data_IF_748890966777
#
_entry.id   IF_748890966777
#
_cell.length_a   1.000
_cell.length_b   1.000
_cell.length_c   1.000
_cell.angle_alpha   90.00
_cell.angle_beta   90.00
_cell.angle_gamma   90.00
#
_symmetry.space_group_name_H-M   'P 1'
#
loop_
_entity.id
_entity.type
_entity.pdbx_description
1 polymer ?
#
# COMPACT_ATOMS: atom_id res chain seq x y z
N UNK A 1 4.44 -17.45 17.88
CA UNK A 1 5.36 -17.25 17.06
C UNK A 1 4.88 -16.15 15.73
N UNK A 2 3.98 -15.80 15.46
CA UNK A 2 3.66 -15.16 14.50
C UNK A 2 4.05 -13.66 14.49
N UNK A 3 3.92 -13.19 16.17
CA UNK A 3 4.30 -11.52 15.85
C UNK A 3 5.69 -11.22 15.40
N UNK A 4 6.90 -12.35 15.84
CA UNK A 4 8.48 -12.15 15.73
C UNK A 4 8.50 -11.58 14.16
N UNK A 5 7.82 -12.40 13.15
CA UNK A 5 8.02 -12.37 11.64
C UNK A 5 7.51 -10.34 11.13
N UNK A 6 6.97 -9.99 11.87
CA UNK A 6 6.49 -8.25 11.85
C UNK A 6 7.46 -7.67 11.94
N UNK A 7 8.31 -8.01 13.06
CA UNK A 7 9.75 -7.12 13.16
C UNK A 7 10.72 -7.88 11.82
N UNK A 8 10.89 -8.50 11.77
CA UNK A 8 12.06 -9.13 11.14
C UNK A 8 11.53 -8.00 9.43
N UNK A 9 10.12 -8.50 9.10
CA UNK A 9 9.34 -7.84 7.99
C UNK A 9 10.13 -6.55 7.74
N UNK A 10 9.36 -5.48 8.82
CA UNK A 10 9.40 -4.12 9.42
C UNK A 10 11.09 -3.94 8.82
N UNK A 11 12.17 -4.65 9.41
CA UNK A 11 13.60 -4.22 9.53
C UNK A 11 14.03 -4.73 7.88
N UNK A 12 13.60 -5.51 7.06
CA UNK A 12 13.73 -6.08 6.29
C UNK A 12 13.43 -4.99 5.25
N UNK A 13 12.21 -4.12 5.21
CA UNK A 13 11.98 -3.50 4.12
C UNK A 13 12.63 -2.01 4.72
N UNK A 14 12.90 -1.76 5.68
CA UNK A 14 13.82 -0.67 6.05
C UNK A 14 15.20 -0.37 5.77
N UNK A 15 15.63 -1.69 5.55
CA UNK A 15 17.26 -1.85 5.28
C UNK A 15 17.40 -2.44 3.90
N UNK A 16 16.46 -2.45 3.37
CA UNK A 16 16.53 -2.71 1.79
C UNK A 16 17.57 -2.15 1.03
N UNK A 17 18.52 -2.44 0.60
CA UNK A 17 19.40 -1.97 -0.51
C UNK A 17 19.22 -1.16 -1.48
N UNK A 18 18.47 -0.65 -1.71
CA UNK A 18 17.62 0.17 -1.86
C UNK A 18 17.49 1.42 -1.11
N UNK A 19 16.84 1.61 -0.07
CA UNK A 19 17.24 2.52 1.03
C UNK A 19 18.68 3.35 1.27
N UNK A 20 19.36 1.79 1.49
CA UNK A 20 20.82 2.52 1.42
C UNK A 20 21.47 2.85 0.58
N UNK A 21 21.14 2.62 -1.02
CA UNK A 21 21.97 3.41 -1.74
C UNK A 21 21.56 4.86 -1.91
N UNK A 22 19.71 5.40 -2.19
CA UNK A 22 19.30 6.31 -1.85
C UNK A 22 19.00 7.27 -0.47
N UNK A 23 20.11 6.45 0.32
CA UNK A 23 20.01 7.30 1.12
C UNK A 23 20.56 9.01 1.48
N UNK A 24 21.58 9.15 1.05
CA UNK A 24 22.10 10.59 0.38
C UNK A 24 20.64 11.53 -0.82
N UNK A 25 19.63 10.65 -1.51
CA UNK A 25 18.90 11.78 -1.95
C UNK A 25 17.74 11.24 -1.16
N UNK A 26 17.52 12.68 -0.33
CA UNK A 26 15.72 12.07 0.06
C UNK A 26 15.01 12.36 -0.30
N UNK A 27 14.59 13.13 -1.77
CA UNK A 27 13.62 12.95 -2.91
C UNK A 27 12.95 11.46 -2.65
N UNK A 28 13.83 10.84 -3.08
CA UNK A 28 13.75 9.10 -3.75
C UNK A 28 13.11 8.26 -2.41
N UNK A 29 13.39 8.64 -1.24
CA UNK A 29 13.45 8.04 0.31
C UNK A 29 11.96 8.16 0.39
N UNK A 30 11.25 9.92 0.35
CA UNK A 30 9.53 9.75 0.70
C UNK A 30 8.92 9.00 -0.04
N UNK A 31 8.93 8.58 -1.41
CA UNK A 31 8.54 7.69 -1.86
C UNK A 31 8.16 6.55 -1.35
N UNK A 32 9.26 5.57 -0.88
CA UNK A 32 9.38 4.43 -0.25
C UNK A 32 8.69 4.48 1.37
N UNK A 33 9.04 5.80 1.87
CA UNK A 33 8.26 5.33 3.18
C UNK A 33 6.60 5.92 3.34
N UNK A 34 6.64 6.63 2.33
CA UNK A 34 4.63 6.57 2.35
C UNK A 34 3.98 5.47 1.61
N UNK A 35 4.93 4.55 0.51
CA UNK A 35 4.64 3.33 0.02
C UNK A 35 3.45 2.32 0.59
N UNK A 36 4.24 2.17 2.17
CA UNK A 36 3.49 0.74 3.19
C UNK A 36 2.45 1.99 3.84
N UNK A 37 2.12 3.05 3.80
CA UNK A 37 1.11 3.99 4.43
C UNK A 37 -0.08 4.07 2.86
N UNK A 38 0.32 3.78 1.69
CA UNK A 38 -0.49 3.71 0.89
C UNK A 38 -1.35 2.55 0.62
N UNK A 39 -0.46 1.73 0.48
CA UNK A 39 -1.47 0.65 0.85
C UNK A 39 -2.41 0.21 1.72
N UNK A 40 -1.89 0.80 3.17
CA UNK A 40 -2.68 0.73 4.47
C UNK A 40 -4.09 1.46 3.91
N UNK A 41 -3.97 2.73 3.01
CA UNK A 41 -4.94 3.79 2.55
C UNK A 41 -5.86 3.13 1.93
N UNK A 42 -5.61 2.12 0.59
CA UNK A 42 -6.32 1.33 -0.02
C UNK A 42 -6.88 0.03 0.22
N UNK A 43 -6.17 -0.12 1.26
CA UNK A 43 -6.47 -1.67 2.36
C UNK A 43 -8.34 -1.15 3.15
N UNK A 44 -7.64 0.08 3.76
CA UNK A 44 -8.86 1.16 4.15
C UNK A 44 -9.74 1.49 3.35
N UNK A 45 -9.44 1.77 2.23
CA UNK A 45 -10.60 2.21 1.14
C UNK A 45 -11.54 1.16 1.27
N UNK A 46 -11.19 -0.24 0.43
CA UNK A 46 -11.72 -1.15 0.21
C UNK A 46 -12.59 -2.08 0.92
N UNK A 47 -12.18 -1.72 2.59
CA UNK A 47 -13.05 -2.62 3.58
C UNK A 47 -13.95 -1.41 4.13
N UNK A 48 -13.57 -0.41 4.93
CA UNK A 48 -14.02 0.49 5.55
C UNK A 48 -14.48 1.76 4.81
N UNK A 49 -14.76 1.95 3.28
CA UNK A 49 -15.26 3.15 2.38
C UNK A 49 -14.70 4.41 2.35
N UNK A 50 -13.34 4.60 3.42
CA UNK A 50 -12.83 5.48 3.83
C UNK A 50 -12.31 6.18 2.75
N UNK A 51 -12.53 7.29 1.52
CA UNK A 51 -11.28 7.59 0.92
C UNK A 51 -10.52 8.76 1.26
N UNK A 52 -10.85 9.24 2.18
CA UNK A 52 -10.35 10.34 3.04
C UNK A 52 -8.46 9.86 2.96
N UNK A 53 -8.29 9.21 3.89
CA UNK A 53 -6.97 8.77 4.19
C UNK A 53 -6.13 8.66 2.92
N UNK A 54 -6.62 7.68 1.89
CA UNK A 54 -6.03 7.67 1.04
C UNK A 54 -5.68 9.02 0.20
N UNK A 55 -6.48 9.57 -0.26
CA UNK A 55 -6.68 11.16 -0.54
C UNK A 55 -5.79 12.05 -0.12
N UNK A 56 -4.96 12.04 1.38
CA UNK A 56 -4.48 12.63 2.02
C UNK A 56 -3.06 12.24 1.80
N UNK A 57 -2.63 10.76 2.15
CA UNK A 57 -1.41 10.40 1.65
C UNK A 57 -0.86 10.64 0.04
N UNK A 58 -1.42 10.36 -0.61
CA UNK A 58 -1.25 10.65 -2.10
C UNK A 58 -1.16 12.14 -2.50
N UNK A 59 -2.03 12.86 -1.61
CA UNK A 59 -2.04 14.21 -2.05
C UNK A 59 -0.76 15.02 -1.51
N UNK A 60 -0.23 14.57 -0.59
CA UNK A 60 1.48 14.70 0.52
C UNK A 60 2.11 14.31 -0.52
N UNK A 61 2.30 12.78 -1.00
CA UNK A 61 3.12 12.49 -2.19
C UNK A 61 3.28 13.11 -2.78
N UNK A 62 2.25 13.60 -3.79
CA UNK A 62 2.48 14.72 -4.97
C UNK A 62 3.34 16.07 -5.06
N UNK A 63 2.48 16.66 -3.48
CA UNK A 63 3.26 18.33 -3.03
C UNK A 63 4.57 17.84 -2.60
N UNK A 64 5.54 16.95 -2.36
CA UNK A 64 6.64 16.82 -1.70
C UNK A 64 7.65 16.51 -3.48
N UNK A 65 7.14 15.71 -4.13
CA UNK A 65 7.77 15.17 -5.70
C UNK A 65 6.96 15.28 -6.44
N UNK A 66 7.05 15.94 -7.73
CA UNK A 66 5.99 15.33 -8.46
C UNK A 66 6.78 13.53 -9.02
N UNK A 67 7.96 13.86 -9.24
CA UNK A 67 8.41 12.82 -9.82
C UNK A 67 8.21 11.33 -8.73
N UNK A 68 8.01 11.41 -7.72
CA UNK A 68 8.02 9.92 -6.76
C UNK A 68 6.53 9.89 -6.67
N UNK A 69 5.83 11.10 -6.24
CA UNK A 69 3.86 11.16 -6.81
C UNK A 69 3.62 10.55 -7.90
N UNK A 70 4.21 10.37 -9.53
CA UNK A 70 4.16 10.03 -10.32
C UNK A 70 3.91 8.47 -10.27
N UNK A 71 5.00 7.93 -10.13
CA UNK A 71 5.79 6.85 -9.37
C UNK A 71 4.37 6.15 -8.50
N UNK A 72 3.98 6.80 -7.81
CA UNK A 72 3.55 6.26 -6.57
C UNK A 72 1.74 6.05 -7.30
N UNK A 73 1.50 6.63 -8.06
CA UNK A 73 0.29 6.96 -8.00
C UNK A 73 -0.13 5.72 -9.24
N UNK A 74 0.82 5.63 -10.31
CA UNK A 74 0.69 3.87 -11.25
C UNK A 74 0.74 2.82 -9.90
N UNK A 75 1.94 2.94 -9.11
CA UNK A 75 1.46 1.90 -8.06
C UNK A 75 0.30 1.64 -7.14
N UNK A 76 -0.43 2.82 -6.79
CA UNK A 76 -1.85 2.63 -6.42
C UNK A 76 -2.82 2.65 -7.19
N UNK A 77 -2.97 2.36 -8.97
CA UNK A 77 -3.87 2.08 -9.79
C UNK A 77 -4.12 0.75 -9.50
N UNK A 78 -2.55 0.49 -10.01
CA UNK A 78 -2.63 -1.31 -10.01
C UNK A 78 -2.81 -1.95 -9.16
N UNK A 79 -2.68 -1.77 -7.59
CA UNK A 79 -2.63 -2.35 -6.27
C UNK A 79 -4.53 -2.10 -6.34
N UNK A 80 -4.56 -1.27 -6.40
CA UNK A 80 -6.27 -0.86 -6.26
C UNK A 80 -6.85 -2.29 -7.10
N UNK A 81 -6.47 -2.16 -8.70
CA UNK A 81 -7.34 -3.51 -9.41
C UNK A 81 -6.88 -4.44 -8.69
N UNK A 82 -6.01 -5.12 -8.28
CA UNK A 82 -5.85 -6.01 -7.77
C UNK A 82 -6.45 -6.44 -6.20
N UNK A 83 -6.53 -5.66 -5.51
CA UNK A 83 -7.09 -5.91 -4.02
C UNK A 83 -8.53 -5.96 -4.60
N UNK A 84 -9.20 -5.53 -5.56
CA UNK A 84 -11.01 -5.26 -6.18
C UNK A 84 -10.64 -6.59 -6.99
N UNK A 85 -10.01 -7.12 -7.40
CA UNK A 85 -10.01 -8.58 -7.70
C UNK A 85 -10.31 -9.56 -6.47
N UNK A 86 -9.10 -9.39 -5.85
CA UNK A 86 -8.72 -10.32 -4.54
C UNK A 86 -10.38 -10.34 -3.76
N UNK A 87 -10.73 -8.91 -3.65
CA UNK A 87 -12.30 -8.39 -2.83
C UNK A 87 -13.45 -9.30 -3.68
N UNK A 88 -13.33 -9.41 -4.67
CA UNK A 88 -14.31 -9.93 -5.79
C UNK A 88 -13.93 -11.65 -5.39
N UNK A 89 -13.16 -12.24 -5.86
CA UNK A 89 -12.84 -13.57 -5.08
C UNK A 89 -13.37 -13.65 -3.86
N UNK A 90 -13.01 -13.39 -2.62
CA UNK A 90 -13.13 -13.42 -1.63
C UNK A 90 -14.90 -13.43 -1.18
N UNK A 91 -15.87 -12.26 -1.90
CA UNK A 91 -17.25 -11.96 -1.97
C UNK A 91 -17.86 -13.45 -2.59
N UNK A 92 -17.23 -13.69 -3.73
CA UNK A 92 -17.40 -14.84 -4.39
C UNK A 92 -17.72 -16.35 -3.44
N UNK A 93 -16.65 -16.77 -2.74
CA UNK A 93 -16.81 -17.87 -1.68
C UNK A 93 -17.35 -17.69 -0.54
N UNK A 94 -17.69 -16.12 0.14
CA UNK A 94 -18.66 -16.25 1.14
C UNK A 94 -20.18 -16.61 0.67
N UNK A 95 -20.15 -16.11 -0.82
CA UNK A 95 -21.51 -16.55 -1.47
C UNK A 95 -21.83 -17.87 -1.47
N UNK A 96 -20.09 -19.19 -2.12
CA UNK A 96 -20.89 -20.20 -2.00
C UNK A 96 -21.03 -20.56 -0.58
N UNK A 97 -20.51 -20.42 0.61
CA UNK A 97 -20.76 -20.98 1.70
C UNK A 97 -22.17 -20.68 2.24
N UNK A 98 -22.94 -19.41 1.74
CA UNK A 98 -23.88 -19.11 2.37
C UNK A 98 -25.02 -20.13 1.45
N UNK A 99 -24.67 -20.57 0.15
CA UNK A 99 -25.63 -20.83 -0.76
C UNK A 99 -25.75 -22.62 0.08
N UNK A 100 -24.95 -23.43 0.54
CA UNK A 100 -24.59 -24.46 0.96
C UNK A 100 -25.38 -24.86 2.51
N UNK A 101 -25.72 -23.52 2.89
CA UNK A 101 -26.44 -23.73 4.04
C UNK A 101 -28.37 -23.90 4.19
#
# INVERSE_FOLDING_TARGET
MGRVWIWFLSMGYGLCQYGLAQSSNVMWLDGVILLPLILLGIYRLIWKKNLWHLSLCVGISISLNWYTGGINCIFTGIWVFLEMFLFVEAKKQVNRCCVLC
#
